data_IF_827882617667
#
_entry.id   IF_827882617667
#
_cell.length_a   1.000
_cell.length_b   1.000
_cell.length_c   1.000
_cell.angle_alpha   90.00
_cell.angle_beta   90.00
_cell.angle_gamma   90.00
#
_symmetry.space_group_name_H-M   'P 1'
#
loop_
_entity.id
_entity.type
_entity.pdbx_description
1 polymer ?
#
# COMPACT_ATOMS: atom_id res chain seq x y z
N UNK A 1 -3.23 -3.84 -5.94
CA UNK A 1 -3.58 -2.84 -6.56
C UNK A 1 -2.49 -2.27 -7.38
N UNK A 2 -1.93 -1.79 -8.28
CA UNK A 2 -0.69 -0.92 -8.91
C UNK A 2 -1.43 0.71 -8.95
N UNK A 3 -0.36 1.55 -8.79
CA UNK A 3 -0.77 2.72 -9.03
C UNK A 3 0.57 3.63 -9.14
N UNK A 4 0.70 4.84 -9.26
CA UNK A 4 1.71 6.12 -9.05
C UNK A 4 1.24 7.34 -7.68
N UNK A 5 2.34 7.33 -7.30
CA UNK A 5 1.97 8.55 -6.49
C UNK A 5 3.47 9.47 -6.16
N UNK A 6 2.75 10.88 -6.42
CA UNK A 6 3.61 12.03 -6.49
C UNK A 6 3.54 12.78 -4.93
N UNK A 7 4.21 12.83 -4.22
CA UNK A 7 4.11 13.85 -3.45
C UNK A 7 3.67 15.06 -3.21
N UNK A 8 2.74 15.93 -2.16
CA UNK A 8 2.72 15.30 -0.99
C UNK A 8 1.29 14.42 -0.91
N UNK A 9 0.47 14.59 -1.92
CA UNK A 9 -1.21 14.56 -1.49
C UNK A 9 -1.81 14.21 -3.36
N UNK A 10 -0.68 13.49 -4.30
CA UNK A 10 -1.32 12.74 -5.84
C UNK A 10 -1.02 11.36 -5.35
N UNK A 11 -2.12 10.71 -5.90
CA UNK A 11 -2.37 9.31 -6.40
C UNK A 11 -3.03 9.18 -7.79
N UNK A 12 -2.71 8.23 -8.63
CA UNK A 12 -3.28 7.29 -9.47
C UNK A 12 -3.24 5.93 -9.59
N UNK A 13 -4.08 5.19 -8.65
CA UNK A 13 -3.85 3.93 -8.18
C UNK A 13 -5.51 2.90 -9.05
N UNK A 14 -4.80 2.02 -9.79
CA UNK A 14 -5.72 0.48 -10.05
C UNK A 14 -5.63 -0.30 -9.33
N UNK A 15 -7.22 -0.69 -8.94
CA UNK A 15 -7.44 -1.46 -7.91
C UNK A 15 -7.86 -3.14 -8.62
N UNK A 16 -7.76 -4.05 -8.80
CA UNK A 16 -8.54 -5.24 -9.01
C UNK A 16 -9.10 -5.71 -8.09
N UNK A 17 -10.72 -5.95 -7.85
CA UNK A 17 -11.41 -6.83 -7.52
C UNK A 17 -12.45 -7.65 -7.88
N UNK A 18 -12.63 -9.21 -7.07
CA UNK A 18 -13.38 -10.08 -7.63
C UNK A 18 -14.83 -9.65 -7.29
N UNK A 19 -15.68 -9.73 -8.00
CA UNK A 19 -17.13 -9.60 -7.71
C UNK A 19 -17.88 -10.84 -7.95
N UNK A 20 -18.38 -11.25 -7.56
CA UNK A 20 -19.60 -12.52 -7.42
C UNK A 20 -19.01 -13.71 -7.40
N UNK A 21 -17.46 -13.85 -7.26
CA UNK A 21 -17.13 -14.94 -7.36
C UNK A 21 -16.44 -15.47 -8.10
N UNK A 22 -16.29 -14.34 -9.68
CA UNK A 22 -15.96 -15.11 -10.85
C UNK A 22 -15.31 -13.73 -11.71
N UNK A 23 -15.90 -12.66 -11.27
CA UNK A 23 -15.71 -11.73 -12.07
C UNK A 23 -14.47 -10.79 -11.76
N UNK A 24 -13.37 -10.56 -12.05
CA UNK A 24 -12.55 -9.65 -11.71
C UNK A 24 -13.20 -8.61 -12.79
N UNK A 25 -13.13 -7.51 -11.92
CA UNK A 25 -13.38 -6.00 -12.19
C UNK A 25 -12.00 -4.74 -11.56
N UNK A 26 -11.71 -3.82 -12.77
CA UNK A 26 -10.46 -2.81 -12.39
C UNK A 26 -11.49 -1.48 -12.11
N UNK A 27 -10.50 -1.13 -11.11
CA UNK A 27 -11.62 0.37 -10.54
C UNK A 27 -9.94 1.18 -10.53
N UNK A 28 -10.30 1.99 -11.14
CA UNK A 28 -9.30 3.03 -11.22
C UNK A 28 -9.88 4.56 -9.84
N UNK A 29 -8.50 4.99 -8.97
CA UNK A 29 -9.01 6.30 -8.22
C UNK A 29 -8.21 6.83 -8.76
N UNK A 30 -8.31 8.37 -8.56
CA UNK A 30 -6.72 9.32 -8.29
C UNK A 30 -7.63 10.18 -7.08
N UNK A 31 -6.47 10.48 -6.48
CA UNK A 31 -6.87 11.59 -5.49
C UNK A 31 -5.83 12.34 -5.48
N UNK A 32 -6.12 13.74 -5.07
CA UNK A 32 -5.38 14.72 -5.44
C UNK A 32 -5.80 15.85 -4.11
N UNK A 33 -5.30 16.26 -3.04
CA UNK A 33 -5.41 17.05 -1.69
C UNK A 33 -6.22 16.28 -1.24
N UNK A 34 -7.82 16.70 -0.76
CA UNK A 34 -8.87 16.15 0.06
C UNK A 34 -10.13 15.40 -1.25
N UNK A 35 -9.52 15.47 -2.14
CA UNK A 35 -10.31 14.88 -3.20
C UNK A 35 -10.21 13.84 -3.93
N UNK A 36 -11.65 12.93 -4.04
CA UNK A 36 -11.04 11.82 -4.55
C UNK A 36 -12.12 11.37 -5.70
N UNK A 37 -11.59 10.70 -6.53
CA UNK A 37 -11.99 10.22 -8.22
C UNK A 37 -11.92 8.58 -8.27
N UNK A 38 -13.31 8.12 -8.66
CA UNK A 38 -13.37 6.66 -8.97
C UNK A 38 -14.30 6.48 -10.46
N UNK A 39 -13.20 5.45 -10.77
CA UNK A 39 -14.54 4.68 -12.42
C UNK A 39 -15.75 4.30 -11.86
N UNK A 40 -16.58 4.74 -12.36
CA UNK A 40 -17.99 3.96 -12.34
C UNK A 40 -18.04 2.07 -12.80
N UNK A 41 -18.27 1.35 -11.85
CA UNK A 41 -18.11 0.12 -12.22
C UNK A 41 -18.87 -0.46 -13.80
N UNK A 42 -19.65 0.26 -14.30
CA UNK A 42 -20.99 -0.48 -15.40
C UNK A 42 -20.48 0.72 -16.47
N UNK A 43 -20.45 2.02 -16.13
CA UNK A 43 -19.90 2.70 -17.29
C UNK A 43 -18.24 2.81 -18.14
N UNK A 44 -17.46 2.87 -17.03
CA UNK A 44 -16.00 3.00 -16.75
C UNK A 44 -15.78 5.04 -16.60
N UNK A 45 -17.08 5.85 -16.44
CA UNK A 45 -16.92 6.96 -16.50
C UNK A 45 -16.25 7.41 -15.12
N UNK A 46 -15.74 8.72 -15.47
CA UNK A 46 -14.87 9.06 -13.83
C UNK A 46 -16.12 9.71 -12.93
N UNK A 47 -15.99 10.03 -11.89
CA UNK A 47 -17.61 10.19 -11.02
C UNK A 47 -16.44 10.84 -9.74
N UNK A 48 -17.42 11.59 -9.11
CA UNK A 48 -16.59 12.00 -7.42
C UNK A 48 -16.98 10.55 -6.90
N UNK A 49 -14.97 10.04 -5.68
CA UNK A 49 -15.16 8.71 -5.53
C UNK A 49 -16.67 8.93 -4.33
N UNK A 50 -17.30 8.21 -3.87
CA UNK A 50 -18.38 7.60 -3.07
C UNK A 50 -17.81 7.43 -1.49
N UNK A 51 -18.25 8.44 -0.22
CA UNK A 51 -16.88 8.76 0.66
C UNK A 51 -17.13 7.33 1.61
N UNK A 52 -17.90 5.93 0.74
CA UNK A 52 -18.02 4.47 1.14
C UNK A 52 -16.25 3.87 0.95
N UNK A 53 -16.24 4.77 -0.33
CA UNK A 53 -14.66 3.73 -0.90
C UNK A 53 -13.62 4.52 -0.42
N UNK A 54 -13.82 5.59 0.67
CA UNK A 54 -12.45 6.23 1.38
C UNK A 54 -11.45 6.04 1.83
N UNK A 55 -11.05 4.87 1.33
CA UNK A 55 -9.15 4.54 1.54
C UNK A 55 -8.45 5.96 0.73
N UNK A 56 -8.14 6.64 1.45
CA UNK A 56 -7.10 7.64 0.56
C UNK A 56 -5.67 6.49 0.88
N UNK A 57 -5.11 6.45 -0.43
CA UNK A 57 -3.98 5.88 -0.49
C UNK A 57 -2.41 6.85 -0.04
N UNK A 58 -2.73 7.88 -0.10
CA UNK A 58 -1.69 8.85 0.35
C UNK A 58 -0.98 8.79 1.88
N UNK A 59 -2.12 8.65 3.16
CA UNK A 59 -2.13 7.53 4.18
C UNK A 59 -0.59 6.39 4.58
N UNK A 60 0.10 5.69 3.08
CA UNK A 60 1.34 5.00 2.74
C UNK A 60 2.21 5.64 2.92
N UNK A 61 1.95 7.52 2.88
CA UNK A 61 3.39 7.78 2.69
C UNK A 61 3.20 9.23 3.69
N UNK A 62 2.50 9.73 4.36
CA UNK A 62 2.07 10.14 5.88
C UNK A 62 3.68 10.21 6.79
N UNK A 63 4.08 11.09 6.89
CA UNK A 63 4.82 11.71 7.22
C UNK A 63 5.07 11.12 9.11
N UNK A 64 3.95 10.66 9.81
CA UNK A 64 3.39 9.96 10.97
C UNK A 64 3.45 8.48 11.23
N UNK A 65 2.22 8.43 10.27
CA UNK A 65 1.76 6.99 10.04
C UNK A 65 1.90 6.61 9.03
N UNK A 66 2.79 6.65 8.00
CA UNK A 66 2.78 5.94 6.99
C UNK A 66 4.26 4.65 6.86
N UNK A 67 4.56 3.94 6.03
CA UNK A 67 5.68 3.68 6.16
C UNK A 67 6.92 3.58 6.60
N UNK A 68 6.97 4.77 6.28
CA UNK A 68 8.30 5.24 6.31
C UNK A 68 8.44 5.45 8.47
N UNK A 69 7.33 6.01 8.81
CA UNK A 69 6.81 6.04 10.37
C UNK A 69 7.17 4.38 11.23
N UNK A 70 6.12 3.76 10.04
CA UNK A 70 6.43 2.16 10.58
C UNK A 70 7.74 1.62 10.55
N UNK A 71 8.22 1.40 9.38
CA UNK A 71 9.46 1.11 9.41
C UNK A 71 10.73 1.73 10.50
N UNK A 72 10.45 2.85 11.02
CA UNK A 72 11.53 3.14 12.45
C UNK A 72 10.49 2.90 13.50
N UNK A 73 9.63 2.30 13.34
CA UNK A 73 9.18 1.51 14.95
C UNK A 73 9.01 0.15 15.13
N UNK A 74 9.73 -0.39 14.31
CA UNK A 74 10.20 -1.97 14.49
C UNK A 74 10.53 -2.28 16.02
N UNK A 75 9.80 -3.17 15.87
CA UNK A 75 10.50 -3.82 17.43
C UNK A 75 11.11 -4.70 17.05
N UNK A 76 12.64 -4.80 17.87
CA UNK A 76 13.69 -5.95 17.75
C UNK A 76 14.37 -6.16 16.33
N UNK A 77 14.64 -5.26 15.34
CA UNK A 77 14.89 -5.61 14.06
C UNK A 77 15.95 -6.39 14.20
N UNK A 78 15.59 -7.27 13.28
CA UNK A 78 17.22 -8.30 12.33
C UNK A 78 17.57 -8.46 10.90
N UNK A 79 18.85 -7.58 10.86
CA UNK A 79 18.81 -7.92 9.23
C UNK A 79 18.85 -9.38 8.68
N UNK A 80 18.24 -9.84 7.75
CA UNK A 80 18.56 -11.48 7.49
C UNK A 80 19.38 -11.69 6.11
N UNK A 81 19.36 -12.59 5.77
CA UNK A 81 20.43 -12.67 4.96
C UNK A 81 20.11 -11.84 3.23
N UNK A 82 21.26 -11.94 2.63
CA UNK A 82 20.50 -10.92 1.54
C UNK A 82 19.79 -11.73 0.26
N UNK A 83 18.83 -10.60 0.13
CA UNK A 83 17.78 -11.70 -1.07
C UNK A 83 17.93 -10.03 -2.31
N UNK A 84 17.61 -10.98 -3.51
CA UNK A 84 17.39 -9.92 -5.05
C UNK A 84 15.92 -9.73 -5.20
N UNK A 85 15.40 -8.56 -5.22
CA UNK A 85 14.07 -8.22 -5.52
C UNK A 85 14.33 -7.34 -6.17
N UNK A 86 13.66 -7.66 -7.85
CA UNK A 86 13.76 -7.07 -8.68
C UNK A 86 15.32 -6.90 -9.80
N UNK A 87 16.14 -7.78 -9.67
CA UNK A 87 17.37 -7.69 -9.65
C UNK A 87 18.10 -6.82 -9.39
N UNK A 88 17.83 -6.14 -8.12
CA UNK A 88 18.68 -5.39 -7.47
C UNK A 88 19.03 -6.46 -5.47
N UNK A 89 19.94 -6.22 -5.00
CA UNK A 89 20.37 -6.78 -3.93
C UNK A 89 20.06 -6.07 -2.82
N UNK A 90 19.45 -6.52 -1.82
CA UNK A 90 18.81 -6.23 -0.66
C UNK A 90 18.90 -6.49 0.48
N UNK A 91 19.23 -5.57 1.66
CA UNK A 91 18.99 -6.14 2.92
C UNK A 91 17.54 -6.35 3.58
N UNK A 92 17.01 -7.55 3.82
CA UNK A 92 15.49 -7.77 4.28
C UNK A 92 15.91 -7.37 5.75
N UNK A 93 15.68 -6.60 6.33
CA UNK A 93 15.16 -6.10 7.82
C UNK A 93 13.78 -6.63 8.46
N UNK A 94 13.45 -7.75 9.24
CA UNK A 94 12.43 -8.30 9.81
C UNK A 94 12.30 -7.25 10.87
N UNK A 95 10.71 -6.87 12.12
CA UNK A 95 10.85 -7.01 13.09
C UNK A 95 9.25 -7.31 13.36
N UNK A 96 8.60 -6.78 14.71
CA UNK A 96 7.51 -6.55 14.53
C UNK A 96 6.77 -5.50 15.21
N UNK A 97 5.51 -4.82 14.84
CA UNK A 97 5.04 -3.62 15.55
C UNK A 97 3.71 -4.08 16.00
N UNK A 98 3.05 -3.67 16.88
CA UNK A 98 1.43 -3.44 17.49
C UNK A 98 0.57 -3.17 15.97
N UNK A 99 -0.83 -4.08 15.85
CA UNK A 99 -1.66 -3.55 14.84
C UNK A 99 -1.93 -2.26 15.11
N UNK A 100 -2.16 -1.30 16.07
CA UNK A 100 -2.48 -0.06 16.09
C UNK A 100 -1.66 0.93 14.98
N UNK A 101 -0.38 0.33 14.91
CA UNK A 101 0.42 0.96 14.37
C UNK A 101 0.42 1.02 12.89
N UNK A 102 -0.23 -0.23 12.20
CA UNK A 102 -0.30 -0.31 10.52
C UNK A 102 -2.00 -0.39 10.48
N UNK A 103 -3.17 -0.20 11.38
CA UNK A 103 -4.72 -0.11 11.41
C UNK A 103 -5.04 0.76 10.04
N UNK A 104 -4.18 2.03 9.87
CA UNK A 104 -4.65 2.89 8.74
C UNK A 104 -4.10 2.05 7.51
N UNK A 105 -2.85 1.90 7.61
CA UNK A 105 -2.43 1.33 6.15
C UNK A 105 -3.19 0.01 5.61
N UNK A 106 -3.96 -0.44 6.47
CA UNK A 106 -4.55 -1.63 6.25
C UNK A 106 -6.03 -1.21 6.21
N UNK A 107 -6.58 -0.49 6.23
CA UNK A 107 -7.87 -0.07 6.74
C UNK A 107 -8.47 -0.62 7.38
N UNK A 108 -7.84 -1.16 8.89
CA UNK A 108 -8.49 -1.89 9.81
C UNK A 108 -8.38 -3.08 9.56
N UNK A 109 -7.98 -3.32 8.25
CA UNK A 109 -8.38 -5.21 7.74
C UNK A 109 -7.38 -6.23 8.43
N UNK A 110 -5.94 -5.76 9.18
CA UNK A 110 -4.69 -6.51 9.19
C UNK A 110 -5.51 -7.19 10.62
N UNK A 111 -5.21 -8.38 11.35
CA UNK A 111 -6.16 -8.93 12.53
C UNK A 111 -4.40 -9.44 12.78
N UNK A 112 -4.77 -9.87 14.36
CA UNK A 112 -3.33 -10.19 15.25
C UNK A 112 -2.86 -8.86 16.16
N UNK A 113 -2.61 -9.01 17.33
CA UNK A 113 -2.21 -8.00 17.91
C UNK A 113 -0.40 -8.16 17.26
N UNK A 114 0.57 -8.64 17.41
CA UNK A 114 1.21 -8.25 16.95
C UNK A 114 1.45 -8.99 15.32
N UNK A 115 2.18 -7.82 14.72
CA UNK A 115 1.83 -8.01 13.07
C UNK A 115 3.65 -7.93 13.20
N UNK A 116 4.04 -8.97 11.77
CA UNK A 116 5.42 -9.47 11.58
C UNK A 116 5.68 -8.21 10.11
N UNK A 117 7.09 -7.03 10.54
CA UNK A 117 7.13 -6.72 9.14
C UNK A 117 8.61 -6.99 8.84
N UNK A 118 8.96 -7.31 7.07
CA UNK A 118 9.80 -7.18 6.55
C UNK A 118 9.72 -6.35 5.50
N UNK A 119 11.48 -5.65 5.78
CA UNK A 119 11.41 -4.44 4.78
C UNK A 119 12.81 -5.06 3.64
N UNK A 120 12.71 -5.11 2.42
CA UNK A 120 13.61 -4.71 1.62
C UNK A 120 14.53 -3.61 1.13
N UNK A 121 15.89 -3.17 2.08
CA UNK A 121 16.35 -2.07 1.79
C UNK A 121 17.07 -2.62 0.50
N UNK A 122 17.19 -1.54 -0.53
CA UNK A 122 18.69 -1.75 -1.59
C UNK A 122 19.91 -1.31 -1.30
N UNK A 123 20.42 -1.89 -1.30
CA UNK A 123 21.89 -2.07 -0.79
C UNK A 123 22.68 -0.72 -1.54
N UNK A 124 22.33 -0.78 -2.39
CA UNK A 124 23.04 0.34 -3.35
C UNK A 124 22.47 1.82 -3.38
N UNK A 125 21.12 2.22 -3.28
CA UNK A 125 20.69 3.43 -3.00
C UNK A 125 19.98 3.33 -1.66
N UNK A 126 20.07 2.79 -0.70
CA UNK A 126 18.88 2.58 0.22
C UNK A 126 17.62 2.54 0.48
N UNK A 127 17.35 2.32 -0.98
CA UNK A 127 15.50 2.86 -1.11
C UNK A 127 15.45 1.49 -0.37
N UNK A 128 13.68 1.60 0.09
CA UNK A 128 12.92 -0.01 0.40
C UNK A 128 11.85 -0.56 -0.97
N UNK A 129 12.35 -1.52 -1.69
CA UNK A 129 11.75 -1.78 -2.34
C UNK A 129 10.80 -2.76 -2.58
N UNK A 130 10.26 -3.28 -1.16
CA UNK A 130 9.31 -4.05 -1.00
C UNK A 130 9.04 -4.20 0.61
N UNK A 131 7.78 -4.18 1.18
CA UNK A 131 7.39 -4.24 2.25
C UNK A 131 6.66 -5.11 2.38
N UNK A 132 6.65 -6.10 3.49
CA UNK A 132 5.70 -7.38 3.53
C UNK A 132 4.92 -7.14 5.53
N UNK A 133 3.86 -6.70 5.19
CA UNK A 133 3.34 -7.07 6.54
C UNK A 133 2.48 -8.98 6.93
N UNK A 134 2.93 -9.44 7.96
CA UNK A 134 2.20 -11.17 7.63
C UNK A 134 1.69 -10.72 8.88
N UNK A 135 0.02 -11.12 8.91
CA UNK A 135 -0.52 -11.73 10.20
C UNK A 135 -0.13 -12.52 11.06
N UNK A 136 -0.19 -12.83 12.06
CA UNK A 136 0.17 -14.28 12.80
C UNK A 136 -0.80 -15.15 12.60
N UNK A 137 -0.14 -17.13 13.03
CA UNK A 137 -0.97 -17.90 12.98
C UNK A 137 -1.91 -18.23 13.54
N UNK A 138 -1.88 -16.92 14.62
CA UNK A 138 -3.05 -17.66 16.00
C UNK A 138 -4.01 -16.93 15.64
N UNK A 139 -4.60 -15.87 14.69
CA UNK A 139 -5.62 -15.17 14.15
C UNK A 139 -6.51 -16.28 14.17
N UNK A 140 -7.61 -15.80 14.13
CA UNK A 140 -9.29 -16.43 14.63
C UNK A 140 -9.61 -16.72 12.98
N UNK A 141 -8.80 -16.43 11.93
CA UNK A 141 -8.85 -16.58 10.31
C UNK A 141 -8.24 -17.67 10.19
N UNK A 142 -9.01 -18.31 9.27
CA UNK A 142 -8.69 -20.01 8.40
C UNK A 142 -7.31 -19.75 7.77
N UNK A 143 -7.06 -18.42 6.91
CA UNK A 143 -5.59 -18.04 6.17
C UNK A 143 -5.19 -16.65 6.75
N UNK A 144 -4.68 -16.48 7.29
CA UNK A 144 -4.25 -14.96 8.33
C UNK A 144 -3.07 -14.63 6.81
N UNK A 145 -3.59 -12.85 6.59
CA UNK A 145 -3.15 -12.66 4.84
C UNK A 145 -1.79 -12.20 5.40
N UNK A 146 -1.24 -12.19 4.61
CA UNK A 146 0.19 -11.63 4.08
C UNK A 146 0.09 -10.16 2.64
N UNK A 147 0.50 -9.05 2.97
CA UNK A 147 0.42 -7.91 2.64
C UNK A 147 1.61 -7.60 1.99
N UNK A 148 1.40 -7.71 0.55
CA UNK A 148 3.09 -7.15 0.32
C UNK A 148 2.66 -6.24 -0.97
N UNK A 149 3.44 -5.33 -0.88
CA UNK A 149 3.90 -3.68 -1.47
C UNK A 149 5.16 -3.68 -2.29
N UNK A 150 5.19 -3.51 -3.31
CA UNK A 150 6.55 -3.16 -4.39
C UNK A 150 6.72 -2.12 -4.46
N UNK A 151 7.40 -1.46 -3.95
CA UNK A 151 8.47 0.28 -4.38
C UNK A 151 9.08 0.19 -5.91
N UNK A 152 8.68 1.24 -6.78
CA UNK A 152 9.24 1.12 -7.77
C UNK A 152 9.35 2.37 -8.16
N UNK A 153 10.05 3.12 -9.50
CA UNK A 153 10.18 4.17 -9.90
C UNK A 153 10.16 5.12 -8.57
N UNK A 154 11.07 4.74 -8.02
CA UNK A 154 11.41 6.08 -6.84
C UNK A 154 12.24 7.38 -7.04
N UNK A 155 11.74 8.36 -7.10
CA UNK A 155 11.95 9.54 -7.76
C UNK A 155 12.05 9.92 -8.97
N UNK A 156 11.51 9.16 -9.50
CA UNK A 156 10.77 9.03 -10.96
C UNK A 156 9.64 10.34 -10.55
N UNK A 157 9.11 11.12 -12.01
CA UNK A 157 8.56 12.62 -12.13
C UNK A 157 7.42 12.21 -12.85
N UNK A 158 6.13 12.32 -11.80
CA UNK A 158 4.88 11.80 -12.60
C UNK A 158 3.98 12.65 -11.99
N UNK A 159 3.40 13.33 -13.29
CA UNK A 159 2.06 13.75 -13.25
C UNK A 159 0.81 13.30 -13.32
N UNK A 160 0.04 13.49 -12.07
CA UNK A 160 -1.05 12.94 -11.74
C UNK A 160 -1.97 14.45 -11.63
N UNK A 161 -3.23 14.65 -12.88
CA UNK A 161 -4.12 15.60 -12.55
C UNK A 161 -5.39 15.08 -12.75
N UNK A 162 -6.49 15.77 -12.10
CA UNK A 162 -7.82 15.52 -11.98
C UNK A 162 -8.56 14.91 -13.46
N UNK A 163 -9.02 14.00 -13.21
CA UNK A 163 -9.93 13.58 -14.52
C UNK A 163 -11.07 14.15 -15.40
N UNK A 164 -11.60 13.85 -16.27
CA UNK A 164 -12.39 14.56 -16.98
C UNK A 164 -13.76 13.64 -16.16
N UNK A 165 -14.95 14.79 -15.73
CA UNK A 165 -16.14 14.05 -15.12
C UNK A 165 -16.88 13.61 -16.78
N UNK A 166 -17.79 12.73 -16.70
CA UNK A 166 -18.85 12.64 -17.28
C UNK A 166 -20.19 13.58 -16.91
N UNK A 167 -20.58 14.87 -18.18
CA UNK A 167 -21.72 15.33 -18.15
C UNK A 167 -23.07 14.51 -17.43
#
# INVERSE_FOLDING_TARGET
ARGDLARPDRVDVEFQVELLGAQTVSIRMITIDDEAWTTNLLSGAWEPSPEEFGYNPTVLFDDQGGLGPVAGRLNSPQVLDAETIGGRETWPVQGTVDNDTISSLTSGTADGEVITVTLWVDQESSNVLQLQLTEPDDTDKENPATWTMRLTGHNQDVTIERPDLAD
#
